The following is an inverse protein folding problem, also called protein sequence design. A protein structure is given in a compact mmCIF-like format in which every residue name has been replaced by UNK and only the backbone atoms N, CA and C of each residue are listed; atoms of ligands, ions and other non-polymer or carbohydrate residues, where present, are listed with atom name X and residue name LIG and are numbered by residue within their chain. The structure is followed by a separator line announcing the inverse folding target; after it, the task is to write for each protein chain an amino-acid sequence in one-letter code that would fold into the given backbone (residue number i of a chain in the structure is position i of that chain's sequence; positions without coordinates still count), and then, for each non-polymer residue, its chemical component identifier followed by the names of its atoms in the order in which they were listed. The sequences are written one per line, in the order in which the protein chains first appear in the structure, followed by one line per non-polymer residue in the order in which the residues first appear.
data_IF_827225914327
#
_entry.id   IF_827225914327
#
_cell.length_a   1.000
_cell.length_b   1.000
_cell.length_c   1.000
_cell.angle_alpha   90.00
_cell.angle_beta   90.00
_cell.angle_gamma   90.00
#
_symmetry.space_group_name_H-M   'P 1'
#
loop_
_entity.id
_entity.type
_entity.pdbx_description
1 polymer ?
#
# COMPACT_ATOMS: atom_id res chain seq x y z
N UNK A 1 36.06 -27.48 9.91
CA UNK A 1 35.35 -26.27 9.43
C UNK A 1 34.51 -26.94 8.24
N UNK A 2 33.22 -27.19 8.20
CA UNK A 2 32.34 -27.31 6.80
C UNK A 2 31.49 -26.34 7.03
N UNK A 3 31.82 -25.66 5.90
CA UNK A 3 31.25 -24.85 5.60
C UNK A 3 30.08 -25.05 3.98
N UNK A 4 28.86 -25.36 4.57
CA UNK A 4 27.23 -25.47 3.69
C UNK A 4 27.60 -25.19 2.81
N UNK A 5 27.57 -25.91 1.39
CA UNK A 5 27.80 -25.22 -0.03
C UNK A 5 26.52 -24.58 -0.06
N UNK A 6 26.96 -23.12 -0.36
CA UNK A 6 25.69 -22.54 -0.89
C UNK A 6 24.97 -22.50 -1.96
N UNK A 7 25.21 -23.52 -2.84
CA UNK A 7 24.69 -23.43 -4.00
C UNK A 7 23.22 -24.49 -3.50
N UNK A 8 23.57 -25.60 -2.45
CA UNK A 8 22.55 -25.84 -2.30
C UNK A 8 20.80 -25.64 -1.65
N UNK A 9 21.26 -24.25 -1.19
CA UNK A 9 20.44 -23.63 -0.43
C UNK A 9 18.98 -23.00 -1.39
N UNK A 10 19.63 -22.67 -2.75
CA UNK A 10 18.40 -22.57 -3.36
C UNK A 10 17.24 -23.93 -3.85
N UNK A 11 18.07 -25.41 -4.20
CA UNK A 11 17.31 -26.39 -4.09
C UNK A 11 16.61 -26.73 -2.60
N UNK A 12 17.21 -26.47 -1.99
CA UNK A 12 16.41 -26.64 -0.21
C UNK A 12 15.23 -26.11 -0.29
N UNK A 13 15.90 -24.50 -0.61
CA UNK A 13 14.62 -23.46 -0.49
C UNK A 13 13.05 -23.84 -1.48
N UNK A 14 13.27 -24.41 -2.72
CA UNK A 14 12.71 -25.07 -3.63
C UNK A 14 11.88 -26.24 -3.26
N UNK A 15 12.31 -26.81 -2.44
CA UNK A 15 11.88 -28.60 -1.80
C UNK A 15 10.81 -27.96 -0.47
N UNK A 16 11.41 -27.08 0.05
CA UNK A 16 10.91 -26.81 1.59
C UNK A 16 10.03 -25.49 1.06
N UNK A 17 9.74 -24.83 0.20
CA UNK A 17 8.59 -24.06 -0.06
C UNK A 17 9.43 -22.67 0.77
N UNK A 18 10.12 -22.79 1.40
CA UNK A 18 10.78 -21.60 2.04
C UNK A 18 11.56 -20.82 2.14
N UNK A 19 11.33 -19.64 2.10
CA UNK A 19 12.91 -18.64 1.90
C UNK A 19 13.82 -18.64 2.47
N UNK A 20 15.04 -18.82 2.16
CA UNK A 20 16.49 -19.19 2.82
C UNK A 20 17.01 -18.28 3.78
N UNK A 21 16.00 -16.86 3.80
CA UNK A 21 16.67 -15.90 5.21
C UNK A 21 15.80 -16.62 6.53
N UNK A 22 14.66 -16.88 5.87
CA UNK A 22 13.78 -17.51 7.08
C UNK A 22 14.24 -18.87 7.26
N UNK A 23 14.63 -19.47 7.10
CA UNK A 23 15.45 -20.84 7.08
C UNK A 23 16.88 -20.68 8.35
N UNK A 24 17.68 -19.94 7.27
CA UNK A 24 19.20 -19.65 7.79
C UNK A 24 18.71 -18.94 9.43
N UNK A 25 17.56 -18.01 10.02
CA UNK A 25 17.43 -17.44 11.06
C UNK A 25 16.30 -18.22 11.91
N UNK A 26 16.28 -19.77 11.48
CA UNK A 26 15.48 -20.56 12.03
C UNK A 26 13.62 -20.42 12.35
N UNK A 27 13.32 -19.31 11.93
CA UNK A 27 11.65 -18.76 11.98
C UNK A 27 10.78 -19.08 10.49
N UNK A 28 10.38 -20.40 10.54
CA UNK A 28 9.41 -20.77 9.32
C UNK A 28 8.13 -21.01 9.82
N UNK A 29 7.76 -20.50 11.02
CA UNK A 29 6.58 -20.16 11.74
C UNK A 29 5.60 -19.68 10.49
N UNK A 30 4.21 -20.35 10.22
CA UNK A 30 3.63 -20.07 8.97
C UNK A 30 3.03 -18.55 10.02
N UNK A 31 2.21 -17.68 8.96
CA UNK A 31 1.35 -16.96 9.45
C UNK A 31 -0.10 -17.69 9.90
N UNK A 32 -0.73 -16.82 10.40
CA UNK A 32 -2.35 -17.02 11.10
C UNK A 32 -3.31 -17.27 10.07
N UNK A 33 -3.99 -17.79 9.72
CA UNK A 33 -4.99 -17.92 8.58
C UNK A 33 -5.65 -16.77 8.48
N UNK A 34 -5.45 -15.56 7.16
CA UNK A 34 -5.66 -14.52 6.73
C UNK A 34 -7.88 -14.55 6.67
N UNK A 35 -8.00 -14.07 7.86
CA UNK A 35 -9.49 -13.72 7.80
C UNK A 35 -10.26 -12.97 6.41
N UNK A 36 -9.30 -12.28 6.15
CA UNK A 36 -9.83 -11.12 5.02
C UNK A 36 -10.53 -9.77 6.05
N UNK A 37 -9.67 -9.39 6.92
CA UNK A 37 -10.11 -8.07 7.30
C UNK A 37 -9.85 -7.19 6.31
N UNK A 38 -10.29 -6.69 5.30
CA UNK A 38 -10.35 -5.45 4.09
C UNK A 38 -10.08 -4.11 5.13
N UNK A 39 -10.34 -3.86 5.87
CA UNK A 39 -10.52 -2.46 7.00
C UNK A 39 -9.15 -2.08 7.16
N UNK A 40 -8.23 -3.83 7.43
CA UNK A 40 -6.77 -3.42 7.77
C UNK A 40 -5.95 -3.79 6.57
N UNK A 41 -6.19 -3.05 5.42
CA UNK A 41 -5.36 -2.82 4.70
C UNK A 41 -4.09 -2.61 4.52
N UNK A 42 -3.15 -2.83 4.46
CA UNK A 42 -1.35 -2.09 4.53
C UNK A 42 -0.98 -2.15 3.27
N UNK A 43 -0.56 -0.91 2.94
CA UNK A 43 0.03 -0.50 1.65
C UNK A 43 1.43 -0.52 1.76
N UNK A 44 1.97 -0.70 0.65
CA UNK A 44 3.57 -0.92 0.04
C UNK A 44 3.72 -0.50 -1.18
N UNK A 45 5.09 0.18 -0.96
CA UNK A 45 5.17 1.13 -1.85
C UNK A 45 6.85 1.03 -2.25
N UNK A 46 7.15 0.09 -3.06
CA UNK A 46 8.77 0.50 -3.51
C UNK A 46 9.44 1.34 -4.30
N UNK A 47 10.27 2.00 -3.37
CA UNK A 47 10.77 3.13 -3.55
C UNK A 47 11.68 3.11 -5.03
N UNK A 48 11.97 2.78 -5.67
CA UNK A 48 12.67 1.77 -6.63
C UNK A 48 12.03 2.18 -8.03
N UNK A 49 10.93 1.53 -8.04
CA UNK A 49 10.25 1.23 -9.33
C UNK A 49 8.69 1.70 -9.22
N UNK A 50 8.00 2.33 -8.09
CA UNK A 50 6.75 3.12 -7.46
C UNK A 50 5.89 1.50 -7.73
N UNK A 51 6.27 0.38 -7.45
CA UNK A 51 4.93 -0.60 -7.62
C UNK A 51 4.72 -0.69 -6.37
N UNK A 52 3.02 -0.55 -6.08
CA UNK A 52 2.08 -0.36 -4.85
C UNK A 52 2.18 -1.73 -5.11
N UNK A 53 1.76 -2.17 -3.71
CA UNK A 53 1.50 -3.45 -3.27
C UNK A 53 0.62 -3.34 -1.89
N UNK A 54 -0.38 -4.34 -1.97
CA UNK A 54 -1.42 -4.47 -0.61
C UNK A 54 -1.50 -5.98 -0.04
N UNK A 55 -1.61 -5.59 1.55
CA UNK A 55 -2.13 -7.24 1.86
C UNK A 55 -2.58 -6.43 3.08
N UNK A 56 -4.05 -7.78 3.09
CA UNK A 56 -4.76 -7.79 4.81
C UNK A 56 -4.03 -8.52 5.84
N UNK A 57 -3.34 -9.13 5.59
CA UNK A 57 -2.33 -9.68 6.79
C UNK A 57 -1.47 -9.44 6.74
N UNK A 58 -0.14 -10.14 7.63
CA UNK A 58 1.26 -9.67 7.61
C UNK A 58 1.95 -10.65 7.05
N UNK A 59 2.63 -9.93 5.74
CA UNK A 59 3.03 -10.63 4.56
C UNK A 59 4.66 -9.97 4.62
N UNK A 60 5.64 -10.57 4.22
CA UNK A 60 7.36 -10.60 3.71
C UNK A 60 6.99 -10.28 2.39
N UNK A 61 6.77 -8.83 2.15
CA UNK A 61 7.11 -8.50 0.28
C UNK A 61 8.28 -8.51 0.21
N UNK A 62 8.54 -8.63 -1.12
CA UNK A 62 10.11 -8.03 -1.74
C UNK A 62 9.53 -7.58 -2.62
N UNK A 63 10.56 -6.57 -3.28
CA UNK A 63 10.26 -6.03 -4.69
C UNK A 63 11.67 -5.40 -4.59
N UNK A 64 12.00 -5.61 -6.03
CA UNK A 64 13.53 -5.04 -6.24
C UNK A 64 14.73 -5.53 -5.44
N UNK A 65 14.49 -6.60 -4.85
CA UNK A 65 15.38 -7.30 -4.42
C UNK A 65 15.53 -6.60 -2.57
N UNK A 66 14.79 -5.93 -2.43
CA UNK A 66 14.24 -5.10 -0.91
C UNK A 66 13.17 -5.53 -0.40
N UNK A 67 13.26 -6.08 1.01
CA UNK A 67 12.24 -6.19 1.73
C UNK A 67 11.46 -4.79 2.11
N UNK A 68 10.29 -4.64 1.62
CA UNK A 68 9.54 -3.75 1.89
C UNK A 68 8.78 -3.61 3.32
N UNK A 69 8.46 -2.42 3.91
CA UNK A 69 7.76 -2.73 5.14
C UNK A 69 6.41 -1.66 4.66
N UNK A 70 5.31 -2.28 5.64
CA UNK A 70 4.14 -1.87 5.27
C UNK A 70 4.05 -0.21 5.66
N UNK A 71 3.63 0.76 5.06
CA UNK A 71 3.41 2.36 4.66
C UNK A 71 2.37 2.31 6.18
N UNK A 72 2.85 3.01 7.07
CA UNK A 72 2.47 3.99 8.56
C UNK A 72 1.47 5.24 7.71
N UNK A 73 0.35 5.65 8.01
CA UNK A 73 -0.20 6.83 7.95
C UNK A 73 0.89 7.94 8.70
N UNK A 74 1.47 9.07 7.89
CA UNK A 74 1.81 10.33 9.04
C UNK A 74 0.54 11.03 9.28
N UNK A 75 1.28 12.46 10.02
CA UNK A 75 0.84 13.46 10.89
C UNK A 75 -0.49 14.04 9.19
N UNK A 76 -1.37 14.90 9.68
CA UNK A 76 -2.43 15.37 8.39
C UNK A 76 -1.15 16.85 8.58
N UNK A 77 -1.70 16.93 6.97
CA UNK A 77 -0.70 18.04 6.52
C UNK A 77 -1.79 19.03 5.59
N UNK A 78 -1.24 19.97 5.64
CA UNK A 78 -1.88 21.29 4.78
C UNK A 78 -1.67 21.20 3.24
N UNK A 79 -0.89 20.62 3.34
CA UNK A 79 -0.67 20.14 1.84
C UNK A 79 -0.87 18.87 0.63
N UNK A 80 -1.82 18.05 1.69
CA UNK A 80 -2.73 16.76 1.48
C UNK A 80 -4.14 17.05 1.72
N UNK A 81 -4.44 18.44 1.66
CA UNK A 81 -5.70 19.07 2.59
C UNK A 81 -6.54 18.26 1.33
N UNK A 82 -7.92 17.52 1.51
CA UNK A 82 -8.71 16.41 0.83
C UNK A 82 -10.10 17.35 0.84
N UNK A 83 -10.65 18.00 -0.20
CA UNK A 83 -11.92 18.55 0.00
C UNK A 83 -12.87 17.54 -1.36
N UNK A 84 -14.20 17.60 -0.67
CA UNK A 84 -15.06 16.18 -1.45
C UNK A 84 -16.32 17.13 -1.92
N UNK A 85 -16.64 17.02 -3.23
CA UNK A 85 -17.81 17.42 -3.66
C UNK A 85 -18.73 16.06 -4.00
N UNK A 86 -20.35 16.30 -3.51
CA UNK A 86 -21.27 15.17 -4.34
C UNK A 86 -21.37 15.53 -5.43
N UNK A 87 -21.71 14.88 -6.41
CA UNK A 87 -21.67 14.91 -7.79
C UNK A 87 -22.97 13.69 -8.04
N UNK A 88 -23.55 13.16 -9.00
CA UNK A 88 -24.56 12.97 -9.67
C UNK A 88 -24.38 11.46 -9.04
N UNK A 89 -23.44 10.30 -9.12
CA UNK A 89 -23.22 8.99 -8.96
C UNK A 89 -21.65 8.80 -8.47
N UNK A 90 -21.03 9.88 -8.00
CA UNK A 90 -19.31 9.91 -7.83
C UNK A 90 -19.31 11.16 -6.95
N UNK A 91 -18.21 10.94 -5.70
CA UNK A 91 -17.71 11.81 -5.10
C UNK A 91 -16.78 12.38 -5.51
N UNK A 92 -16.40 13.36 -6.20
CA UNK A 92 -15.42 14.08 -6.66
C UNK A 92 -14.25 14.63 -5.21
N UNK A 93 -13.40 14.13 -5.24
CA UNK A 93 -12.47 14.49 -4.39
C UNK A 93 -11.19 15.08 -5.38
N UNK A 94 -10.86 16.64 -5.32
CA UNK A 94 -9.90 17.35 -4.67
C UNK A 94 -9.19 17.03 -3.85
N UNK A 95 -7.70 16.95 -3.91
CA UNK A 95 -6.33 17.06 -3.37
C UNK A 95 -5.59 18.59 -3.46
N UNK A 96 -5.10 19.00 -2.70
CA UNK A 96 -4.42 20.44 -2.38
C UNK A 96 -2.83 20.03 -2.34
N UNK A 97 -2.25 19.13 -3.85
CA UNK A 97 -1.29 18.48 -4.07
C UNK A 97 -0.63 18.98 -5.33
N UNK A 98 0.95 18.95 -5.01
CA UNK A 98 1.08 19.57 -6.29
C UNK A 98 1.77 18.22 -7.11
N UNK A 99 1.58 18.66 -8.87
CA UNK A 99 1.79 17.04 -9.33
C UNK A 99 2.95 17.49 -10.16
N UNK A 100 4.13 17.57 -9.97
CA UNK A 100 5.46 17.23 -10.81
C UNK A 100 5.95 16.24 -11.03
N UNK A 101 6.77 15.64 -11.68
CA UNK A 101 7.49 14.69 -11.95
C UNK A 101 8.34 13.86 -10.77
N UNK A 102 8.52 14.86 -10.05
CA UNK A 102 9.57 14.63 -8.93
C UNK A 102 8.64 14.53 -7.55
N UNK A 103 7.24 15.30 -7.97
CA UNK A 103 6.63 15.18 -6.59
C UNK A 103 5.48 14.94 -6.93
N UNK A 104 4.60 14.02 -6.16
CA UNK A 104 3.14 13.81 -6.84
C UNK A 104 2.69 12.76 -5.59
N UNK A 105 1.11 12.80 -6.20
CA UNK A 105 0.46 11.71 -5.36
C UNK A 105 0.50 10.38 -6.40
N UNK A 106 0.86 9.38 -5.86
CA UNK A 106 1.39 8.05 -6.59
C UNK A 106 -0.38 7.34 -6.86
N UNK A 107 -1.15 7.62 -5.87
CA UNK A 107 -2.48 6.74 -5.23
C UNK A 107 -3.28 7.67 -4.29
N UNK A 108 -4.34 6.83 -4.66
CA UNK A 108 -5.21 7.38 -4.02
C UNK A 108 -6.36 5.76 -3.30
N UNK A 109 -7.13 5.44 -2.26
CA UNK A 109 -7.02 4.60 -2.17
C UNK A 109 -8.39 4.44 -1.43
N UNK A 110 -9.84 4.23 -1.06
CA UNK A 110 -10.78 4.29 -0.42
C UNK A 110 -10.86 2.57 0.33
N UNK A 111 -10.66 2.72 1.48
CA UNK A 111 -11.00 1.62 2.20
C UNK A 111 -12.50 1.67 2.76
N UNK A 112 -13.01 0.34 2.23
CA UNK A 112 -14.05 0.03 3.05
C UNK A 112 -14.17 -1.41 3.89
N UNK A 113 -14.50 -1.43 4.59
CA UNK A 113 -14.97 -3.04 5.70
C UNK A 113 -14.93 -4.37 4.54
N UNK A 114 -15.64 -4.12 3.52
CA UNK A 114 -15.69 -5.22 2.32
C UNK A 114 -14.69 -5.16 0.79
N UNK A 115 -14.09 -4.44 0.88
CA UNK A 115 -13.46 -3.40 -0.30
C UNK A 115 -12.34 -2.73 -0.61
N UNK A 116 -11.55 -2.85 -1.42
CA UNK A 116 -10.96 -1.78 -1.38
C UNK A 116 -11.04 -0.71 -3.10
N UNK A 117 -10.86 0.54 -3.35
CA UNK A 117 -10.79 1.12 -4.16
C UNK A 117 -9.71 1.35 -4.75
N UNK A 118 -8.50 1.30 -5.59
CA UNK A 118 -7.49 2.10 -5.97
C UNK A 118 -7.09 2.52 -7.09
N UNK A 119 -7.06 3.90 -6.63
CA UNK A 119 -7.09 4.88 -7.87
C UNK A 119 -5.31 5.53 -8.51
N UNK A 120 -4.67 5.03 -9.35
CA UNK A 120 -3.25 5.15 -9.72
C UNK A 120 -3.53 6.51 -10.07
N UNK A 121 -2.32 7.99 -9.53
CA UNK A 121 -2.21 8.88 -10.07
C UNK A 121 -0.96 8.98 -10.46
N UNK A 122 -0.79 9.89 -11.90
CA UNK A 122 0.61 10.25 -11.92
C UNK A 122 0.80 11.97 -12.18
N UNK A 123 2.50 12.15 -12.32
CA UNK A 123 2.94 13.72 -12.68
C UNK A 123 2.00 14.27 -13.48
N UNK A 124 2.17 15.18 -13.57
CA UNK A 124 1.49 16.33 -14.43
C UNK A 124 0.03 16.46 -14.58
N UNK A 125 -0.58 15.84 -14.37
CA UNK A 125 -2.25 15.68 -14.04
C UNK A 125 -2.84 16.27 -12.83
N UNK A 126 -4.38 16.86 -12.76
CA UNK A 126 -4.55 16.83 -11.53
C UNK A 126 -4.91 16.40 -10.61
N UNK A 127 -4.43 16.32 -9.39
CA UNK A 127 -4.75 15.87 -7.92
C UNK A 127 -5.83 15.47 -7.96
N UNK A 128 -6.54 14.89 -7.96
CA UNK A 128 -8.22 14.98 -7.98
C UNK A 128 -8.40 13.22 -8.54
N UNK A 129 -9.79 12.93 -7.97
CA UNK A 129 -10.03 11.58 -7.92
C UNK A 129 -11.53 11.38 -7.80
N UNK A 130 -12.14 10.49 -9.16
CA UNK A 130 -13.38 10.10 -8.78
C UNK A 130 -13.87 8.69 -8.09
N UNK A 131 -14.84 8.86 -7.10
CA UNK A 131 -15.37 7.44 -6.22
C UNK A 131 -16.77 7.67 -6.02
N UNK A 132 -17.17 6.23 -6.47
CA UNK A 132 -18.51 6.12 -6.87
C UNK A 132 -19.10 5.99 -5.46
N UNK A 133 -20.31 6.47 -5.91
CA UNK A 133 -21.18 6.45 -4.17
C UNK A 133 -21.74 5.31 -4.09
N UNK A 134 -20.95 4.22 -3.56
CA UNK A 134 -21.36 2.97 -3.10
C UNK A 134 -21.49 3.04 -2.05
N UNK A 135 -20.68 3.04 -0.58
CA UNK A 135 -21.21 3.14 0.86
C UNK A 135 -20.05 3.91 1.27
N UNK A 136 -20.54 4.78 2.42
CA UNK A 136 -19.82 5.90 3.37
C UNK A 136 -19.11 4.85 4.68
N UNK A 137 -18.56 5.63 4.98
CA UNK A 137 -17.85 5.10 6.29
C UNK A 137 -16.54 4.36 6.28
N UNK A 138 -16.21 4.42 4.99
CA UNK A 138 -14.48 4.06 4.64
C UNK A 138 -13.36 5.41 5.39
N UNK A 139 -12.38 4.66 4.95
CA UNK A 139 -11.34 5.11 5.26
C UNK A 139 -10.39 5.78 4.00
N UNK A 140 -9.91 6.82 3.63
CA UNK A 140 -9.58 7.41 2.67
C UNK A 140 -8.09 7.79 2.38
N UNK A 141 -7.02 6.92 2.01
CA UNK A 141 -5.58 6.92 1.83
C UNK A 141 -5.48 7.43 1.03
N UNK A 142 -4.18 8.38 0.73
CA UNK A 142 -3.29 8.83 -0.42
C UNK A 142 -1.93 8.36 0.05
N UNK A 143 -1.19 8.27 -0.88
CA UNK A 143 0.43 8.56 -0.73
C UNK A 143 1.15 9.45 -1.89
N UNK A 144 1.89 10.33 -1.04
CA UNK A 144 2.92 11.24 -1.55
C UNK A 144 4.07 10.58 -1.84
N UNK A 145 5.09 10.80 -3.08
CA UNK A 145 5.78 10.50 -3.10
C UNK A 145 6.91 10.86 -2.22
N UNK A 146 7.07 12.15 -2.09
CA UNK A 146 8.03 13.01 -0.50
C UNK A 146 7.53 12.29 0.33
N UNK A 147 6.28 12.89 0.94
CA UNK A 147 6.03 13.08 1.99
C UNK A 147 5.25 11.35 2.94
N UNK A 148 5.17 10.89 1.76
CA UNK A 148 4.30 9.05 2.27
C UNK A 148 3.15 9.08 2.46
N UNK A 149 2.27 7.93 3.25
CA UNK A 149 0.97 7.75 2.86
C UNK A 149 0.53 8.90 3.92
N UNK A 150 -0.74 9.26 3.93
CA UNK A 150 -1.61 10.09 4.68
C UNK A 150 -2.97 9.32 4.70
N UNK A 151 -3.74 9.30 5.83
CA UNK A 151 -4.78 8.31 6.16
C UNK A 151 -6.04 9.66 6.23
N UNK A 152 -7.52 10.23 5.71
CA UNK A 152 -8.34 10.95 6.75
C UNK A 152 -9.56 9.48 6.67
N UNK A 153 -10.29 10.29 7.71
CA UNK A 153 -11.90 9.04 7.93
C UNK A 153 -12.94 10.18 7.68
N UNK A 154 -14.08 9.15 7.79
CA UNK A 154 -15.26 9.69 7.60
C UNK A 154 -15.51 11.28 6.36
N UNK A 155 -14.49 11.41 5.31
CA UNK A 155 -14.90 12.39 4.33
C UNK A 155 -15.93 12.44 3.53
N UNK A 156 -16.85 11.17 3.95
CA UNK A 156 -17.54 11.14 3.25
C UNK A 156 -18.98 11.33 3.46
N UNK A 157 -19.12 11.20 5.59
CA UNK A 157 -20.50 11.35 6.28
C UNK A 157 -20.57 12.84 6.31
#
# INVERSE_FOLDING_TARGET
MGCPDVTLWSELSTVLGADIQNMLEGKLDPNLPDVGKIYKTQFYVCPACGNILTSTGNASITCCGRKLRPLKPGPYTTEHEMTVAEMDIDYYVSIRHIMTKDHYITFVAYVLYDRVLLIRLYPEQSAEARIPMTMKGGDLYLYCTKHGLQKNSNLFN
#
